data_IF_460743512803
#
_entry.id   IF_460743512803
#
_cell.length_a   1.000
_cell.length_b   1.000
_cell.length_c   1.000
_cell.angle_alpha   90.00
_cell.angle_beta   90.00
_cell.angle_gamma   90.00
#
_symmetry.space_group_name_H-M   'P 1'
#
loop_
_entity.id
_entity.type
_entity.pdbx_description
1 polymer ?
#
# COMPACT_ATOMS: atom_id res chain seq x y z
N UNK A 1 13.24 58.96 -31.70
CA UNK A 1 14.69 58.13 -32.30
C UNK A 1 14.53 57.02 -31.60
N UNK A 2 13.25 55.80 -32.19
CA UNK A 2 13.51 55.04 -33.17
C UNK A 2 13.35 53.56 -32.94
N UNK A 3 12.13 52.97 -32.75
CA UNK A 3 12.13 51.30 -32.69
C UNK A 3 12.71 50.90 -34.45
N UNK A 4 12.29 50.13 -34.54
CA UNK A 4 11.65 48.61 -34.14
C UNK A 4 12.14 47.21 -34.45
N UNK A 5 11.63 45.90 -34.14
CA UNK A 5 11.45 45.29 -35.12
C UNK A 5 10.40 44.11 -34.54
N UNK A 6 9.50 43.48 -34.51
CA UNK A 6 8.75 42.52 -34.17
C UNK A 6 9.31 41.39 -35.16
N UNK A 7 9.23 39.91 -34.89
CA UNK A 7 8.83 38.79 -35.84
C UNK A 7 8.30 37.82 -34.97
N UNK A 8 6.55 37.74 -35.80
CA UNK A 8 5.83 36.90 -35.22
C UNK A 8 6.28 35.38 -36.19
N UNK A 9 6.03 34.27 -35.61
CA UNK A 9 5.91 33.28 -36.70
C UNK A 9 5.23 32.13 -35.71
N UNK A 10 3.82 32.09 -36.90
CA UNK A 10 2.88 31.05 -37.52
C UNK A 10 3.21 29.96 -37.33
N UNK A 11 3.34 28.72 -37.35
CA UNK A 11 2.86 27.35 -38.10
C UNK A 11 1.73 26.63 -37.19
N UNK A 12 1.06 25.49 -37.86
CA UNK A 12 -0.16 25.98 -38.28
C UNK A 12 -1.38 24.97 -37.71
N UNK A 13 -2.56 25.11 -38.12
CA UNK A 13 -3.80 23.83 -38.06
C UNK A 13 -3.59 22.87 -38.67
N UNK A 14 -3.50 21.49 -38.11
CA UNK A 14 -3.66 20.20 -38.27
C UNK A 14 -5.29 19.85 -37.92
N UNK A 15 -6.02 19.62 -39.25
CA UNK A 15 -7.01 18.66 -39.40
C UNK A 15 -7.11 17.31 -39.66
N UNK A 16 -8.01 16.31 -38.98
CA UNK A 16 -7.63 15.37 -39.59
C UNK A 16 -8.35 14.17 -38.32
N UNK A 17 -10.47 13.84 -38.87
CA UNK A 17 -10.39 12.51 -38.59
C UNK A 17 -9.91 11.69 -38.33
N UNK A 18 -9.64 11.21 -36.55
CA UNK A 18 -11.57 9.78 -37.00
C UNK A 18 -11.00 8.41 -37.00
N UNK A 19 -11.09 7.65 -35.87
CA UNK A 19 -11.09 6.25 -35.92
C UNK A 19 -11.72 5.93 -34.29
N UNK A 20 -12.73 5.81 -33.73
CA UNK A 20 -13.11 4.96 -32.91
C UNK A 20 -13.99 3.65 -34.10
N UNK A 21 -13.97 2.28 -33.14
CA UNK A 21 -14.41 1.68 -31.84
C UNK A 21 -13.20 0.70 -31.48
N UNK A 22 -13.39 -0.09 -30.64
CA UNK A 22 -14.68 -1.13 -30.13
C UNK A 22 -14.76 -1.90 -28.63
N UNK A 23 -15.26 -0.92 -28.19
CA UNK A 23 -15.30 -1.42 -26.41
C UNK A 23 -15.69 -2.81 -26.62
N UNK A 24 -15.17 -4.04 -26.32
CA UNK A 24 -15.35 -5.12 -25.69
C UNK A 24 -16.08 -4.99 -24.22
N UNK A 25 -17.54 -5.47 -24.77
CA UNK A 25 -18.45 -5.65 -23.69
C UNK A 25 -17.62 -6.76 -22.54
N UNK A 26 -17.98 -6.94 -21.51
CA UNK A 26 -18.18 -8.25 -20.53
C UNK A 26 -19.90 -8.51 -20.32
N UNK A 27 -20.32 -9.25 -20.33
CA UNK A 27 -21.80 -10.45 -20.91
C UNK A 27 -22.15 -9.93 -18.80
N UNK A 28 -23.23 -9.23 -19.41
CA UNK A 28 -24.18 -9.11 -17.56
C UNK A 28 -25.12 -10.61 -18.09
N UNK A 29 -25.09 -11.21 -16.93
CA UNK A 29 -25.95 -12.23 -16.27
C UNK A 29 -26.98 -11.60 -15.13
N UNK A 30 -28.68 -12.49 -16.12
CA UNK A 30 -29.14 -11.41 -15.27
C UNK A 30 -30.25 -12.77 -14.76
N UNK A 31 -30.49 -12.48 -13.71
CA UNK A 31 -31.65 -13.81 -12.54
C UNK A 31 -31.54 -14.90 -12.43
N UNK A 32 -32.64 -15.34 -11.56
CA UNK A 32 -33.82 -14.99 -11.53
C UNK A 32 -34.23 -15.21 -9.96
N UNK A 33 -35.55 -14.33 -9.59
CA UNK A 33 -36.88 -14.90 -9.14
C UNK A 33 -36.47 -14.53 -7.20
N UNK A 34 -37.56 -13.49 -6.73
CA UNK A 34 -38.62 -13.13 -6.24
C UNK A 34 -39.29 -14.57 -5.66
N UNK A 35 -39.51 -14.24 -4.37
CA UNK A 35 -41.16 -14.56 -4.00
C UNK A 35 -40.87 -14.33 -2.19
N UNK A 36 -42.49 -13.92 -2.07
CA UNK A 36 -42.90 -13.54 -0.76
C UNK A 36 -42.80 -14.13 0.38
N UNK A 37 -43.08 -13.36 1.42
CA UNK A 37 -44.26 -12.96 2.70
C UNK A 37 -44.79 -14.66 3.33
N UNK A 38 -44.51 -14.96 4.24
CA UNK A 38 -45.41 -15.39 5.40
C UNK A 38 -44.85 -15.38 6.68
N UNK A 39 -45.95 -14.77 7.61
CA UNK A 39 -46.00 -14.69 9.28
C UNK A 39 -46.97 -15.98 9.50
N UNK A 40 -46.73 -17.06 10.20
CA UNK A 40 -47.65 -17.21 11.04
C UNK A 40 -46.77 -18.21 12.27
N UNK A 41 -47.09 -17.45 13.65
CA UNK A 41 -48.53 -17.47 14.60
C UNK A 41 -48.43 -18.82 15.11
N UNK A 42 -47.73 -18.80 16.57
CA UNK A 42 -48.12 -19.68 17.92
C UNK A 42 -48.25 -21.21 17.13
N UNK A 43 -48.04 -22.16 18.45
CA UNK A 43 -48.27 -22.33 19.84
C UNK A 43 -47.55 -23.92 20.59
N UNK A 44 -47.15 -23.84 21.74
CA UNK A 44 -46.33 -24.75 22.48
C UNK A 44 -47.11 -25.78 22.46
N UNK A 45 -46.36 -27.37 22.18
CA UNK A 45 -46.60 -28.73 23.14
C UNK A 45 -45.94 -28.58 24.02
N UNK A 46 -46.29 -28.98 25.18
CA UNK A 46 -45.96 -29.74 26.03
C UNK A 46 -46.15 -31.74 26.09
N UNK A 47 -44.99 -31.92 26.62
CA UNK A 47 -45.57 -33.22 27.27
C UNK A 47 -44.57 -34.35 26.97
N UNK A 48 -44.11 -34.96 27.86
CA UNK A 48 -44.16 -36.10 28.21
C UNK A 48 -43.36 -37.54 27.02
N UNK A 49 -42.62 -37.97 27.57
CA UNK A 49 -41.90 -39.26 27.91
C UNK A 49 -40.38 -39.46 28.88
N UNK A 50 -40.33 -39.47 30.12
CA UNK A 50 -39.62 -39.92 30.64
C UNK A 50 -39.67 -41.26 30.35
N UNK A 51 -37.97 -42.26 29.20
CA UNK A 51 -37.62 -43.40 30.17
C UNK A 51 -36.60 -43.64 28.85
N UNK A 52 -35.62 -42.91 28.63
CA UNK A 52 -34.42 -42.82 27.62
C UNK A 52 -33.13 -42.46 28.61
N UNK A 53 -32.53 -42.14 29.38
CA UNK A 53 -31.91 -41.77 30.34
C UNK A 53 -30.64 -42.83 30.58
N UNK A 54 -30.47 -43.87 29.96
CA UNK A 54 -29.52 -44.75 30.11
C UNK A 54 -28.79 -45.25 28.90
N UNK A 55 -28.87 -45.06 27.51
CA UNK A 55 -28.27 -45.19 26.26
C UNK A 55 -28.15 -44.10 25.49
N UNK A 56 -27.83 -42.78 26.06
CA UNK A 56 -26.92 -41.46 25.68
C UNK A 56 -25.69 -41.25 25.69
N UNK A 57 -25.25 -41.95 27.33
CA UNK A 57 -24.24 -41.37 28.09
C UNK A 57 -22.87 -42.12 27.50
N UNK A 58 -22.71 -42.99 26.63
CA UNK A 58 -21.90 -43.43 25.53
C UNK A 58 -21.59 -43.21 23.80
N UNK A 59 -22.40 -42.68 24.01
CA UNK A 59 -22.28 -42.04 22.43
C UNK A 59 -21.74 -40.42 21.93
N UNK A 60 -21.95 -39.93 23.65
CA UNK A 60 -21.36 -38.04 23.50
C UNK A 60 -19.62 -38.49 24.22
N UNK A 61 -19.35 -39.50 24.65
CA UNK A 61 -18.00 -39.76 24.72
C UNK A 61 -16.97 -40.01 24.01
N UNK A 62 -17.39 -40.52 22.53
CA UNK A 62 -16.62 -41.09 21.92
C UNK A 62 -16.41 -39.70 20.76
N UNK A 63 -16.87 -38.75 20.45
CA UNK A 63 -17.04 -37.19 19.50
C UNK A 63 -16.54 -36.33 19.97
N UNK A 64 -16.35 -36.36 21.80
CA UNK A 64 -15.10 -35.74 22.40
C UNK A 64 -13.78 -36.15 21.87
N UNK A 65 -13.16 -37.37 21.06
CA UNK A 65 -11.40 -37.59 21.36
C UNK A 65 -11.04 -37.38 19.63
N UNK A 66 -11.86 -36.83 18.68
CA UNK A 66 -11.63 -36.24 17.56
C UNK A 66 -11.30 -34.86 17.08
N UNK A 67 -11.14 -34.64 18.20
CA UNK A 67 -10.72 -32.83 18.56
C UNK A 67 -9.11 -33.02 18.58
N UNK A 68 -8.57 -33.58 17.93
CA UNK A 68 -7.07 -32.88 17.70
C UNK A 68 -7.56 -31.51 16.75
N UNK A 69 -7.04 -30.85 17.49
CA UNK A 69 -6.97 -29.12 16.72
C UNK A 69 -5.39 -29.64 16.29
N UNK A 70 -5.58 -30.13 14.87
CA UNK A 70 -3.99 -30.15 14.31
C UNK A 70 -3.84 -28.52 14.63
N UNK A 71 -2.50 -27.91 14.97
CA UNK A 71 -2.11 -26.57 14.56
C UNK A 71 -1.56 -26.29 13.15
N UNK A 72 -2.94 -25.45 12.48
CA UNK A 72 -2.54 -25.71 11.23
C UNK A 72 -1.01 -24.80 11.32
N UNK A 73 0.02 -24.93 10.26
CA UNK A 73 1.51 -24.78 10.34
C UNK A 73 0.59 -22.81 10.47
N UNK A 74 1.26 -22.06 11.21
CA UNK A 74 1.22 -20.98 10.87
C UNK A 74 1.96 -20.46 9.73
N UNK A 75 1.21 -20.34 8.64
CA UNK A 75 1.77 -19.80 7.40
C UNK A 75 3.14 -19.37 7.48
N UNK A 76 4.38 -20.36 6.77
CA UNK A 76 5.50 -19.65 7.37
C UNK A 76 5.58 -18.25 7.05
N UNK A 77 6.15 -17.05 7.83
CA UNK A 77 5.64 -15.48 8.17
C UNK A 77 6.89 -15.72 6.78
N UNK A 78 6.97 -14.82 5.89
CA UNK A 78 8.26 -14.44 4.80
C UNK A 78 9.06 -13.60 5.66
N UNK A 79 10.34 -13.83 5.64
CA UNK A 79 11.27 -13.14 6.15
C UNK A 79 11.42 -11.71 5.96
N UNK A 80 10.93 -11.32 7.14
CA UNK A 80 10.14 -9.73 7.52
C UNK A 80 11.87 -9.02 7.14
N UNK A 81 12.82 -9.54 7.55
CA UNK A 81 14.35 -8.62 6.89
C UNK A 81 14.48 -7.98 5.52
N UNK A 82 13.44 -8.60 4.45
CA UNK A 82 14.01 -8.63 3.64
C UNK A 82 14.73 -7.16 3.10
N UNK A 83 13.51 -6.22 3.24
CA UNK A 83 14.11 -4.35 2.80
C UNK A 83 15.48 -4.20 3.60
N UNK A 84 15.57 -4.97 4.76
CA UNK A 84 16.50 -4.53 5.29
C UNK A 84 18.41 -4.78 5.01
N UNK A 85 17.78 -6.28 4.77
CA UNK A 85 18.91 -7.33 3.63
C UNK A 85 19.70 -5.89 2.72
N UNK A 86 18.40 -5.51 1.73
CA UNK A 86 18.37 -4.97 0.60
C UNK A 86 19.11 -3.37 0.94
N UNK A 87 18.60 -2.85 2.31
CA UNK A 87 19.64 -1.57 2.01
C UNK A 87 21.24 -1.70 2.66
N UNK A 88 21.26 -3.25 3.21
CA UNK A 88 22.58 -3.04 4.16
C UNK A 88 23.65 -3.36 3.67
N UNK A 89 23.19 -4.35 2.42
CA UNK A 89 24.21 -5.68 1.42
C UNK A 89 24.04 -5.01 0.27
N UNK A 90 22.90 -4.44 -0.61
CA UNK A 90 22.79 -4.43 -2.19
C UNK A 90 22.60 -3.37 -2.41
N UNK A 91 23.09 -2.24 -1.83
CA UNK A 91 23.07 -0.67 -2.35
C UNK A 91 24.45 -0.29 -3.10
N UNK A 92 25.52 -0.75 -2.44
CA UNK A 92 27.15 -0.23 -3.11
C UNK A 92 27.54 -1.43 -3.64
N UNK A 93 27.19 -1.43 -5.28
CA UNK A 93 27.70 -2.12 -5.59
C UNK A 93 29.30 -2.24 -6.37
N UNK A 94 30.00 -1.33 -5.64
CA UNK A 94 31.45 -1.82 -5.89
C UNK A 94 32.00 -2.43 -5.50
N UNK A 95 31.85 -3.43 -4.47
CA UNK A 95 32.55 -4.89 -3.97
C UNK A 95 32.39 -5.61 -5.10
N UNK A 96 33.78 -6.21 -5.08
CA UNK A 96 34.53 -6.95 -5.81
C UNK A 96 33.30 -8.30 -5.56
N UNK A 97 33.00 -8.69 -4.76
CA UNK A 97 32.20 -9.56 -4.08
C UNK A 97 30.57 -9.30 -4.12
N UNK A 98 30.21 -8.09 -4.65
CA UNK A 98 28.76 -7.81 -4.59
C UNK A 98 27.54 -8.74 -5.21
N UNK A 99 28.38 -9.12 -6.54
CA UNK A 99 26.94 -10.29 -7.03
C UNK A 99 26.88 -11.49 -6.08
N UNK A 100 27.98 -11.79 -5.35
CA UNK A 100 27.93 -13.11 -4.31
C UNK A 100 27.63 -12.98 -2.87
N UNK A 101 27.28 -11.58 -2.56
CA UNK A 101 27.05 -11.39 -1.36
C UNK A 101 25.54 -10.92 -1.33
N UNK A 102 25.23 -10.13 -2.35
CA UNK A 102 24.01 -9.53 -2.16
C UNK A 102 22.86 -10.16 -3.33
N UNK A 103 22.17 -10.82 -2.40
CA UNK A 103 20.89 -11.49 -2.87
C UNK A 103 20.01 -10.97 -3.66
N UNK A 104 19.46 -9.54 -4.00
CA UNK A 104 18.91 -8.91 -5.11
C UNK A 104 19.87 -7.91 -5.76
N UNK A 105 20.78 -8.08 -6.77
CA UNK A 105 21.53 -6.71 -7.15
C UNK A 105 20.67 -5.76 -7.67
N UNK A 106 21.32 -4.69 -7.79
CA UNK A 106 21.13 -3.59 -8.76
C UNK A 106 20.62 -3.89 -9.84
N UNK A 107 19.77 -3.07 -10.41
CA UNK A 107 19.66 -3.99 -12.00
C UNK A 107 20.55 -3.06 -12.59
N UNK A 108 21.40 -1.58 -11.74
CA UNK A 108 23.12 -1.25 -12.86
C UNK A 108 24.31 -1.51 -12.52
N UNK A 109 23.89 -2.58 -11.41
CA UNK A 109 25.17 -3.32 -11.46
C UNK A 109 25.78 -4.49 -12.74
N UNK A 110 26.85 -4.88 -12.58
CA UNK A 110 27.31 -5.96 -13.52
C UNK A 110 27.44 -7.36 -12.91
N UNK A 111 26.16 -7.45 -11.84
CA UNK A 111 25.49 -8.53 -11.67
C UNK A 111 24.85 -9.23 -13.09
N UNK A 112 24.61 -10.33 -13.15
CA UNK A 112 24.35 -10.94 -14.56
C UNK A 112 22.86 -11.14 -14.93
N UNK A 113 22.63 -10.12 -15.75
CA UNK A 113 21.26 -9.68 -16.80
C UNK A 113 19.62 -9.89 -15.86
N UNK A 114 19.59 -9.70 -14.72
CA UNK A 114 18.93 -9.33 -13.84
C UNK A 114 17.59 -8.22 -14.13
N UNK A 115 16.03 -8.31 -13.97
CA UNK A 115 15.28 -7.06 -14.07
C UNK A 115 15.11 -7.00 -12.71
N UNK A 116 14.60 -5.81 -12.73
CA UNK A 116 14.16 -5.66 -11.42
C UNK A 116 12.68 -6.88 -10.69
N UNK A 117 12.48 -7.10 -12.13
CA UNK A 117 11.29 -7.96 -11.93
C UNK A 117 11.42 -9.37 -11.43
N UNK A 118 12.97 -9.60 -12.43
CA UNK A 118 13.27 -10.90 -11.66
C UNK A 118 14.45 -11.15 -11.05
N UNK A 119 14.10 -10.48 -9.96
CA UNK A 119 15.41 -10.38 -8.72
C UNK A 119 16.51 -9.49 -8.15
N UNK A 120 16.58 -8.82 -9.10
CA UNK A 120 17.02 -7.38 -8.95
C UNK A 120 16.26 -5.92 -8.23
N UNK A 121 17.38 -5.02 -7.89
CA UNK A 121 16.30 -3.96 -7.29
C UNK A 121 16.95 -2.74 -8.05
N UNK A 122 15.59 -2.39 -8.55
CA UNK A 122 15.80 -0.87 -9.15
C UNK A 122 15.82 0.17 -8.08
N UNK A 123 16.63 1.00 -8.28
CA UNK A 123 16.63 2.37 -7.60
C UNK A 123 16.31 3.33 -7.95
N UNK A 124 15.39 3.83 -7.73
CA UNK A 124 14.86 5.44 -7.65
C UNK A 124 15.23 6.86 -7.69
N UNK A 125 16.03 6.49 -6.35
CA UNK A 125 17.13 7.68 -5.60
C UNK A 125 17.41 6.94 -4.41
N UNK A 126 18.58 7.78 -4.30
CA UNK A 126 19.98 7.70 -3.29
C UNK A 126 20.18 8.50 -2.07
N UNK A 127 20.26 9.19 -1.04
CA UNK A 127 21.08 9.70 -0.37
C UNK A 127 21.75 9.08 1.23
N UNK A 128 22.53 9.81 1.25
CA UNK A 128 23.15 9.16 2.74
C UNK A 128 22.28 8.13 3.88
N UNK A 129 21.19 8.71 3.70
CA UNK A 129 20.27 8.64 5.08
C UNK A 129 19.11 7.87 3.94
N UNK A 130 18.80 7.73 3.17
CA UNK A 130 17.59 7.27 2.28
C UNK A 130 17.76 6.06 1.03
N UNK A 131 16.79 5.64 1.03
CA UNK A 131 17.03 5.11 -0.46
C UNK A 131 15.64 4.75 -1.09
N UNK A 132 15.11 5.17 -2.56
CA UNK A 132 13.97 4.77 -3.01
C UNK A 132 14.14 3.87 -3.90
N UNK A 133 13.10 2.45 -3.90
CA UNK A 133 13.23 1.36 -4.72
C UNK A 133 11.74 1.07 -4.88
N UNK A 134 12.04 0.73 -6.42
CA UNK A 134 10.65 0.17 -6.74
C UNK A 134 10.17 -1.38 -6.18
N UNK A 135 9.14 -1.10 -5.76
CA UNK A 135 8.26 -2.14 -5.55
C UNK A 135 8.14 -3.06 -6.25
N UNK A 136 8.04 -4.39 -6.04
CA UNK A 136 7.60 -5.44 -6.50
C UNK A 136 6.77 -6.08 -6.91
N UNK A 137 5.76 -5.26 -6.02
CA UNK A 137 4.25 -5.02 -6.89
C UNK A 137 4.34 -4.10 -7.94
N UNK A 138 4.54 -4.07 -8.55
CA UNK A 138 4.86 -3.00 -10.03
C UNK A 138 5.50 -4.51 -10.74
N UNK A 139 5.41 -5.72 -10.96
CA UNK A 139 6.22 -6.94 -11.73
C UNK A 139 4.35 -7.15 -12.32
N UNK A 140 4.58 -7.47 -13.95
CA UNK A 140 3.46 -7.78 -14.41
C UNK A 140 2.27 -6.56 -14.68
N UNK A 141 2.59 -5.04 -14.04
CA UNK A 141 1.91 -4.37 -14.35
C UNK A 141 1.61 -3.70 -15.37
N UNK A 142 0.77 -2.78 -15.70
CA UNK A 142 0.78 -2.16 -17.53
C UNK A 142 1.93 -0.93 -17.22
N UNK A 143 2.10 -0.59 -17.98
CA UNK A 143 3.04 0.99 -18.33
C UNK A 143 2.06 1.92 -17.64
N UNK A 144 3.29 3.24 -16.90
CA UNK A 144 2.49 4.03 -15.79
C UNK A 144 1.72 3.69 -14.41
N UNK A 145 1.54 2.33 -14.11
CA UNK A 145 1.73 1.66 -12.59
C UNK A 145 2.66 2.38 -12.11
N UNK A 146 2.82 3.18 -10.37
CA UNK A 146 4.04 3.23 -10.01
C UNK A 146 3.74 2.61 -8.67
N UNK A 147 4.43 2.07 -8.20
CA UNK A 147 4.74 1.88 -6.24
C UNK A 147 6.10 2.09 -6.10
N UNK A 148 6.58 2.77 -5.20
CA UNK A 148 7.83 2.92 -4.73
C UNK A 148 8.21 2.92 -3.31
N UNK A 149 8.88 2.64 -2.86
CA UNK A 149 9.25 2.08 -1.45
C UNK A 149 10.60 3.31 -0.83
N UNK A 150 10.29 4.41 -0.36
CA UNK A 150 11.62 5.50 0.47
C UNK A 150 11.81 4.13 1.89
N UNK A 151 12.71 4.36 1.80
CA UNK A 151 13.30 3.31 3.34
C UNK A 151 14.58 4.02 4.12
N UNK A 152 14.66 4.16 4.80
CA UNK A 152 15.39 5.13 6.15
C UNK A 152 17.08 3.67 5.29
N UNK A 153 18.07 4.24 5.38
CA UNK A 153 19.27 3.63 5.39
C UNK A 153 19.76 3.22 6.70
N UNK A 154 19.33 3.66 7.83
CA UNK A 154 18.97 3.04 9.04
C UNK A 154 18.35 1.68 9.26
N UNK A 155 18.54 0.94 10.58
CA UNK A 155 17.41 -0.17 11.02
C UNK A 155 16.54 0.83 11.80
N UNK A 156 15.66 1.50 11.44
CA UNK A 156 13.88 1.32 12.05
C UNK A 156 12.94 0.78 11.31
N UNK A 157 12.11 0.16 12.32
CA UNK A 157 11.09 -1.14 12.19
C UNK A 157 10.27 -0.57 11.81
N UNK A 158 9.53 0.93 11.76
CA UNK A 158 8.20 1.62 11.73
C UNK A 158 7.73 2.44 12.00
N UNK A 159 6.48 2.73 12.01
CA UNK A 159 5.78 3.58 12.89
C UNK A 159 6.20 3.79 14.18
N UNK A 160 5.98 2.86 14.60
CA UNK A 160 6.21 2.88 16.29
C UNK A 160 7.99 3.13 17.10
N UNK A 161 8.87 3.18 15.80
CA UNK A 161 9.79 3.35 16.23
C UNK A 161 10.39 4.82 16.74
N UNK A 162 10.97 5.06 18.32
CA UNK A 162 11.33 6.85 18.09
C UNK A 162 12.72 7.22 17.49
N UNK A 163 12.82 5.77 16.86
CA UNK A 163 14.13 6.53 15.76
C UNK A 163 14.07 7.10 14.56
N UNK A 164 12.48 7.05 14.33
CA UNK A 164 12.00 7.17 12.70
C UNK A 164 12.82 8.76 12.28
N UNK A 165 13.42 8.80 10.87
CA UNK A 165 13.86 10.15 10.94
C UNK A 165 12.57 11.08 10.02
N UNK A 166 12.50 12.05 10.28
CA UNK A 166 11.35 13.54 9.92
C UNK A 166 11.77 13.65 8.37
N UNK A 167 12.67 13.41 7.86
CA UNK A 167 13.57 13.87 6.20
C UNK A 167 12.59 13.05 5.43
N UNK A 168 12.48 11.54 6.00
CA UNK A 168 11.96 10.46 5.07
C UNK A 168 10.84 11.28 4.02
N UNK A 169 9.76 11.68 4.64
CA UNK A 169 8.78 12.18 4.12
C UNK A 169 8.93 13.62 2.85
N UNK A 170 9.83 14.09 3.20
CA UNK A 170 10.11 14.95 2.08
C UNK A 170 11.11 14.31 1.25
N UNK A 171 12.21 13.65 1.23
CA UNK A 171 12.38 12.61 0.56
C UNK A 171 11.81 11.89 -0.25
N UNK A 172 10.74 10.66 0.11
CA UNK A 172 9.75 10.58 -0.48
C UNK A 172 8.78 11.04 -1.42
N UNK A 173 8.67 12.43 -1.31
CA UNK A 173 7.89 13.19 -1.88
C UNK A 173 8.65 13.89 -3.20
N UNK A 174 9.84 14.32 -2.95
CA UNK A 174 10.39 14.57 -4.08
C UNK A 174 10.59 13.39 -5.13
N UNK A 175 10.96 12.48 -4.48
CA UNK A 175 10.90 11.06 -5.52
C UNK A 175 9.68 10.51 -6.16
N UNK A 176 8.98 11.08 -5.69
CA UNK A 176 7.53 10.27 -5.86
C UNK A 176 7.06 11.55 -7.05
N UNK A 177 7.24 13.04 -7.37
CA UNK A 177 6.90 13.78 -8.27
C UNK A 177 8.08 13.84 -9.01
N UNK A 178 9.34 13.44 -8.73
CA UNK A 178 9.91 12.49 -10.20
C UNK A 178 9.64 11.72 -10.69
N UNK A 179 8.91 10.91 -10.07
CA UNK A 179 8.24 9.99 -11.32
C UNK A 179 6.87 9.69 -11.70
N UNK A 180 6.43 10.75 -11.05
CA UNK A 180 4.82 10.74 -11.31
C UNK A 180 4.34 12.47 -11.85
N UNK A 181 5.48 13.19 -12.24
CA UNK A 181 5.16 14.73 -12.00
C UNK A 181 4.37 15.37 -11.31
N UNK A 182 3.83 16.39 -11.06
CA UNK A 182 2.97 17.10 -10.56
C UNK A 182 1.49 16.52 -10.05
N UNK A 183 1.44 15.57 -10.07
CA UNK A 183 -0.04 14.73 -10.19
C UNK A 183 -0.48 15.04 -8.80
N UNK A 184 -1.48 15.41 -8.94
CA UNK A 184 -2.55 15.96 -7.51
C UNK A 184 -2.67 14.38 -6.79
N UNK A 185 -2.66 13.50 -7.61
CA UNK A 185 -2.84 11.97 -6.99
C UNK A 185 -2.19 11.28 -6.25
N UNK A 186 -0.78 11.89 -5.91
CA UNK A 186 0.51 11.38 -4.97
C UNK A 186 -0.43 11.15 -3.67
N UNK A 187 0.39 10.24 -3.22
CA UNK A 187 0.18 9.48 -2.00
C UNK A 187 1.17 9.07 -1.39
N UNK A 188 1.60 9.23 -0.38
CA UNK A 188 2.63 8.79 0.50
C UNK A 188 1.97 7.94 1.91
N UNK A 189 2.33 6.49 1.86
CA UNK A 189 1.52 6.14 2.94
C UNK A 189 2.38 4.69 3.60
N UNK A 190 2.41 4.92 5.08
CA UNK A 190 3.31 4.17 5.41
C UNK A 190 1.95 3.27 6.80
N UNK A 191 2.51 1.65 6.69
CA UNK A 191 1.34 0.85 6.99
C UNK A 191 1.48 0.95 8.79
N UNK A 192 1.02 0.24 9.55
CA UNK A 192 0.51 -0.26 10.78
C UNK A 192 1.84 -1.63 10.95
N UNK A 193 2.20 -1.44 12.03
CA UNK A 193 2.46 -2.99 12.39
C UNK A 193 2.00 -4.19 11.87
N UNK A 194 0.57 -4.27 12.32
CA UNK A 194 -0.27 -5.43 12.35
C UNK A 194 -0.64 -5.70 10.77
N UNK A 195 -0.07 -4.64 9.72
CA UNK A 195 -0.49 -4.50 8.51
C UNK A 195 0.72 -4.62 7.32
N UNK A 196 1.66 -5.11 7.99
CA UNK A 196 2.97 -5.12 7.12
C UNK A 196 3.89 -5.97 7.07
N UNK A 197 4.12 -6.39 6.25
CA UNK A 197 5.11 -7.56 5.70
C UNK A 197 6.47 -7.52 5.94
N UNK A 198 7.12 -6.48 6.34
CA UNK A 198 8.42 -6.48 6.64
C UNK A 198 8.68 -5.23 7.52
N UNK A 199 9.49 -5.62 8.90
CA UNK A 199 10.30 -4.60 9.47
C UNK A 199 11.16 -4.07 9.52
N UNK A 200 11.18 -2.98 8.05
CA UNK A 200 11.94 -2.23 8.38
C UNK A 200 10.90 -1.07 7.41
N UNK A 201 11.06 0.22 8.52
CA UNK A 201 10.04 1.44 7.91
C UNK A 201 10.64 1.52 6.71
N UNK A 202 8.98 1.69 5.75
CA UNK A 202 8.92 2.27 4.21
C UNK A 202 7.77 2.72 3.78
N UNK A 203 8.58 3.89 3.35
CA UNK A 203 6.99 4.72 2.81
C UNK A 203 6.89 4.66 1.52
N UNK A 204 5.24 4.43 1.40
CA UNK A 204 4.89 3.72 0.14
C UNK A 204 4.80 5.11 -0.50
N UNK A 205 5.24 5.03 -1.70
CA UNK A 205 5.07 5.91 -3.22
C UNK A 205 3.59 5.58 -3.88
N UNK A 206 2.76 6.35 -3.85
CA UNK A 206 1.49 5.49 -4.64
C UNK A 206 0.85 7.24 -5.71
N UNK A 207 -0.50 6.51 -5.99
CA UNK A 207 -1.29 7.21 -6.73
C UNK A 207 -2.46 6.87 -6.05
N UNK A 208 -3.37 7.77 -5.30
CA UNK A 208 -4.51 7.72 -4.76
C UNK A 208 -5.80 6.91 -5.82
N UNK A 209 -6.39 6.00 -5.26
CA UNK A 209 -7.23 5.41 -6.26
C UNK A 209 -8.49 5.93 -6.11
N UNK A 210 -9.23 6.08 -7.11
CA UNK A 210 -10.89 6.43 -7.72
C UNK A 210 -10.97 7.49 -6.63
N UNK A 211 -12.13 7.56 -6.15
CA UNK A 211 -12.99 8.68 -4.82
C UNK A 211 -11.80 8.93 -3.42
N UNK A 212 -10.59 8.66 -3.31
CA UNK A 212 -10.11 8.64 -2.26
C UNK A 212 -9.45 9.71 -1.65
N UNK A 213 -9.46 10.57 -2.37
CA UNK A 213 -9.52 12.46 -2.25
C UNK A 213 -10.47 13.02 -1.65
N UNK A 214 -12.08 12.54 -1.92
CA UNK A 214 -12.69 13.24 -1.33
C UNK A 214 -13.23 12.12 0.38
N UNK A 215 -13.04 11.04 0.65
CA UNK A 215 -13.11 10.19 1.79
C UNK A 215 -11.91 10.79 2.70
N UNK A 216 -10.70 11.06 1.90
CA UNK A 216 -9.54 11.75 2.94
C UNK A 216 -10.19 13.01 3.55
N UNK A 217 -10.75 14.13 2.32
CA UNK A 217 -10.98 15.20 3.13
C UNK A 217 -12.18 14.98 3.72
N UNK A 218 -12.78 14.16 4.05
CA UNK A 218 -14.24 14.17 5.17
C UNK A 218 -13.46 13.85 6.77
N UNK A 219 -12.17 13.00 6.34
CA UNK A 219 -11.78 12.45 7.82
C UNK A 219 -10.58 12.63 8.06
N UNK A 220 -9.47 14.10 6.83
CA UNK A 220 -8.49 13.97 7.65
C UNK A 220 -8.33 15.59 8.47
N UNK A 221 -8.37 15.60 9.34
CA UNK A 221 -8.55 16.90 10.22
C UNK A 221 -6.78 17.63 10.51
N UNK A 222 -6.33 17.29 10.66
CA UNK A 222 -4.86 18.17 10.39
C UNK A 222 -3.97 18.49 9.16
N UNK A 223 -3.19 19.26 8.87
CA UNK A 223 -2.41 19.74 7.84
C UNK A 223 -1.45 20.13 8.41
N UNK A 224 -0.09 19.94 7.67
CA UNK A 224 1.05 20.53 7.95
C UNK A 224 1.76 21.45 6.59
N UNK A 225 2.22 22.69 7.22
CA UNK A 225 3.07 22.78 6.06
C UNK A 225 4.78 22.74 5.35
N UNK A 226 4.85 21.45 6.19
CA UNK A 226 6.15 21.26 6.00
C UNK A 226 6.09 19.85 6.56
N UNK A 227 6.81 19.16 5.62
CA UNK A 227 6.61 17.53 5.63
C UNK A 227 7.43 16.81 7.10
N UNK A 228 8.28 17.58 7.23
CA UNK A 228 9.11 17.23 8.49
C UNK A 228 8.37 17.26 9.79
N UNK A 229 6.95 17.36 9.85
CA UNK A 229 6.22 17.47 10.98
C UNK A 229 4.99 16.42 10.66
N UNK A 230 5.27 15.51 10.09
CA UNK A 230 4.28 14.30 9.57
C UNK A 230 4.48 13.66 10.98
N UNK A 231 5.29 12.74 11.72
CA UNK A 231 5.26 12.29 12.24
C UNK A 231 4.88 12.48 13.71
N UNK A 232 4.86 14.14 14.23
CA UNK A 232 4.50 14.78 15.23
C UNK A 232 2.77 14.70 15.10
N UNK A 233 2.59 15.05 14.00
CA UNK A 233 1.39 15.55 13.49
C UNK A 233 -0.06 13.83 13.77
N UNK A 234 1.02 12.68 13.04
CA UNK A 234 0.28 11.87 13.21
C UNK A 234 -0.18 11.13 14.26
N UNK A 235 1.44 11.28 15.33
CA UNK A 235 1.31 10.63 16.37
C UNK A 235 0.29 11.45 17.55
N UNK A 236 0.21 12.42 17.70
CA UNK A 236 -1.12 13.26 17.78
C UNK A 236 -2.52 13.06 17.42
N UNK A 237 -2.49 12.72 16.63
CA UNK A 237 -3.75 12.50 16.11
C UNK A 237 -4.12 10.71 16.58
N UNK A 238 -2.96 10.28 16.33
CA UNK A 238 -3.44 8.49 17.02
C UNK A 238 -3.74 8.29 18.29
N UNK A 239 -2.59 9.52 18.86
CA UNK A 239 -3.50 9.27 20.23
C UNK A 239 -4.79 9.91 20.43
N UNK A 240 -5.43 11.15 20.11
CA UNK A 240 -6.50 11.39 20.05
C UNK A 240 -7.32 10.20 19.45
N UNK A 241 -7.72 9.81 18.77
CA UNK A 241 -8.24 8.49 18.77
C UNK A 241 -7.92 7.34 19.11
N UNK A 242 -7.06 7.00 20.22
CA UNK A 242 -7.00 5.90 21.04
C UNK A 242 -6.50 5.03 20.13
N UNK A 243 -5.49 5.73 18.96
CA UNK A 243 -4.63 4.27 18.55
C UNK A 243 -3.34 3.70 18.52
N UNK A 244 -3.61 3.10 18.89
CA UNK A 244 -2.05 2.20 19.36
C UNK A 244 -0.49 1.68 18.51
N UNK A 245 -1.77 1.17 17.55
CA UNK A 245 -1.04 0.15 16.44
C UNK A 245 -1.70 1.32 15.17
N UNK A 246 -1.61 2.11 14.04
CA UNK A 246 -1.41 3.09 13.30
C UNK A 246 -0.76 3.23 12.17
N UNK A 247 -1.28 3.22 10.84
CA UNK A 247 -0.61 3.97 9.80
C UNK A 247 -0.76 5.09 9.44
N UNK A 248 0.04 5.77 8.14
CA UNK A 248 0.24 6.97 8.16
C UNK A 248 -0.30 7.38 6.78
N UNK A 249 -1.69 7.80 6.25
CA UNK A 249 -1.44 8.51 4.74
C UNK A 249 -1.33 10.34 4.91
N UNK A 250 0.11 10.46 3.28
CA UNK A 250 0.15 11.97 3.22
C UNK A 250 0.03 12.17 1.96
N UNK A 251 -1.15 13.24 1.80
CA UNK A 251 -1.07 13.66 0.22
C UNK A 251 -1.93 15.48 0.24
N UNK A 252 -0.87 16.00 -0.88
CA UNK A 252 -1.11 17.47 -1.18
C UNK A 252 -2.37 17.89 -0.70
N UNK A 253 -2.49 19.40 -0.24
CA UNK A 253 -3.37 19.93 -0.18
C UNK A 253 -3.77 20.82 -1.28
N UNK A 254 -5.05 21.36 -1.43
CA UNK A 254 -5.11 22.15 -2.45
C UNK A 254 -4.69 23.99 -2.26
N UNK A 255 -4.66 23.54 -1.07
CA UNK A 255 -4.92 25.13 -0.60
C UNK A 255 -3.06 25.76 -0.09
N UNK A 256 -2.32 24.67 -0.55
CA UNK A 256 -0.84 24.12 0.00
C UNK A 256 -0.67 23.37 1.12
N UNK A 257 0.65 22.95 1.61
CA UNK A 257 1.11 21.99 2.39
C UNK A 257 0.11 20.41 2.34
N UNK A 258 0.01 19.75 3.36
CA UNK A 258 -0.32 18.34 2.88
C UNK A 258 -1.49 17.87 4.15
N UNK A 259 -2.15 17.33 4.27
CA UNK A 259 -2.85 16.33 4.79
C UNK A 259 -2.47 15.35 5.41
N UNK A 260 -2.88 14.86 6.67
CA UNK A 260 -1.97 13.60 6.98
C UNK A 260 -3.31 13.14 7.75
N UNK A 261 -3.61 12.21 7.84
CA UNK A 261 -4.45 10.93 8.48
C UNK A 261 -3.87 9.76 9.00
N UNK A 262 -4.39 9.56 10.03
CA UNK A 262 -3.85 8.10 10.51
C UNK A 262 -5.00 7.27 10.38
N UNK A 263 -4.73 5.47 10.30
CA UNK A 263 -5.76 4.56 9.93
C UNK A 263 -5.25 3.67 10.91
N UNK A 264 -5.92 2.68 11.27
CA UNK A 264 -6.02 1.04 11.96
C UNK A 264 -5.33 0.26 11.62
N UNK A 265 -6.18 0.52 9.97
CA UNK A 265 -5.99 -0.41 8.78
C UNK A 265 -4.65 0.35 8.23
N UNK A 266 -4.59 -0.66 6.70
CA UNK A 266 -3.19 -0.49 5.52
C UNK A 266 -3.82 1.08 4.84
N UNK A 267 -3.58 2.35 5.05
CA UNK A 267 -3.47 3.47 4.26
C UNK A 267 -3.53 2.86 2.88
N UNK A 268 -2.15 2.49 2.85
CA UNK A 268 -1.61 1.69 1.13
C UNK A 268 -3.12 0.78 0.86
N UNK A 269 -3.60 -0.02 1.17
CA UNK A 269 -4.61 -0.41 0.35
C UNK A 269 -6.14 0.06 0.70
N UNK A 270 -6.07 0.77 1.85
CA UNK A 270 -7.61 1.84 1.35
C UNK A 270 -7.26 3.03 0.66
N UNK A 271 -6.56 3.53 0.34
CA UNK A 271 -6.69 5.04 -0.58
C UNK A 271 -5.76 5.04 -2.10
N UNK A 272 -4.97 4.14 -1.89
CA UNK A 272 -4.08 4.00 -3.24
C UNK A 272 -4.26 3.03 -4.16
N UNK A 273 -3.98 3.30 -5.16
CA UNK A 273 -3.82 2.08 -6.04
C UNK A 273 -2.96 1.50 -5.84
N UNK A 274 -2.68 0.49 -4.92
CA UNK A 274 -1.63 -0.34 -4.18
C UNK A 274 -1.08 -2.01 -4.92
N UNK A 275 -2.23 -1.98 -5.79
CA UNK A 275 -1.98 -3.25 -7.18
C UNK A 275 -2.45 -2.49 -8.51
N UNK A 276 -2.00 -3.12 -9.43
CA UNK A 276 -2.94 -3.03 -11.09
C UNK A 276 -3.73 -4.12 -10.69
N UNK A 277 -4.64 -3.96 -11.82
CA UNK A 277 -5.65 -4.99 -11.99
C UNK A 277 -5.15 -5.47 -13.19
#
# INVERSE_FOLDING_TARGET
MAGPSRMAGEIPEGSGDGDHPVIRSCPVVAGPHTFALSSAVRQPVRGIFSRMVRLRALFAALLLAIGVSTPLPAGAAGDRTVLWNIVTNCLDASGADYCTVCRWPRVDSACSHRSASNGATEVWAESADFVVLRDSKMCGCPEGFVHGLAIPRARVTGVEDPRRPDGIWAFAWAAARKRMGDDPAIALAVNPLAQRGQDQLHVHLLRLHGDAGRLIAQRAKDRVQSLDHVWKVAARRAAAEGLTDYGVLVVAHREGGFMVLVAQDSPEKLYTDWRCR
#
